data_IF_334942991963
#
_entry.id   IF_334942991963
#
_cell.length_a   1.000
_cell.length_b   1.000
_cell.length_c   1.000
_cell.angle_alpha   90.00
_cell.angle_beta   90.00
_cell.angle_gamma   90.00
#
_symmetry.space_group_name_H-M   'P 1'
#
loop_
_entity.id
_entity.type
_entity.pdbx_description
1 polymer ?
#
# COMPACT_ATOMS: atom_id res chain seq x y z
N UNK A 1 0.28 8.62 -8.08
CA UNK A 1 1.15 7.52 -8.42
C UNK A 1 0.57 7.36 -10.03
N UNK A 2 2.00 7.81 -10.58
CA UNK A 2 1.64 8.23 -12.00
C UNK A 2 2.24 8.13 -13.51
N UNK A 3 2.45 6.34 -13.11
CA UNK A 3 2.39 5.50 -14.13
C UNK A 3 0.67 4.68 -13.97
N UNK A 4 -0.03 4.85 -13.17
CA UNK A 4 -1.75 4.71 -12.55
C UNK A 4 -1.26 3.48 -12.75
N UNK A 5 -0.45 2.48 -12.64
CA UNK A 5 -0.61 0.79 -11.98
C UNK A 5 -0.43 -0.08 -12.98
N UNK A 6 0.19 -0.62 -13.28
CA UNK A 6 1.05 -1.63 -14.19
C UNK A 6 0.72 -3.16 -13.41
N UNK A 7 1.56 -3.98 -13.69
CA UNK A 7 1.56 -5.42 -13.63
C UNK A 7 1.67 -5.38 -11.99
N UNK A 8 2.03 -5.07 -11.47
CA UNK A 8 2.52 -5.17 -10.31
C UNK A 8 3.27 -3.99 -9.63
N UNK A 9 3.40 -3.57 -7.96
CA UNK A 9 3.20 -2.69 -7.03
C UNK A 9 4.47 -3.54 -5.94
N UNK A 10 5.16 -2.54 -6.04
CA UNK A 10 6.33 -2.65 -4.26
C UNK A 10 5.56 -1.89 -2.99
N UNK A 11 5.43 -2.64 -2.02
CA UNK A 11 4.81 -1.87 -0.98
C UNK A 11 6.25 -2.02 0.28
N UNK A 12 6.53 -0.86 0.66
CA UNK A 12 7.17 -1.29 2.11
C UNK A 12 6.69 -0.39 2.83
N UNK A 13 6.37 -1.06 4.20
CA UNK A 13 6.14 0.03 5.18
C UNK A 13 7.12 -0.16 6.50
N UNK A 14 7.08 1.30 6.71
CA UNK A 14 8.37 1.53 7.47
C UNK A 14 7.97 2.00 8.81
N UNK A 15 9.25 2.34 9.69
CA UNK A 15 8.73 3.09 10.99
C UNK A 15 10.20 3.40 10.99
N UNK A 16 10.41 5.30 11.21
CA UNK A 16 11.05 5.45 11.88
C UNK A 16 11.17 4.98 13.62
N UNK A 17 12.32 4.62 13.81
CA UNK A 17 12.53 3.97 15.51
C UNK A 17 13.21 4.84 16.44
N UNK A 18 13.67 6.01 16.26
CA UNK A 18 14.49 6.96 17.04
C UNK A 18 13.80 8.43 16.33
N UNK A 19 12.68 8.71 16.76
CA UNK A 19 11.92 9.82 16.68
C UNK A 19 13.04 11.30 16.64
N UNK A 20 14.35 11.38 17.14
CA UNK A 20 15.30 12.27 17.29
C UNK A 20 15.50 12.33 15.76
N UNK A 21 16.24 11.18 14.71
CA UNK A 21 16.21 11.49 13.72
C UNK A 21 15.74 11.27 12.34
N UNK A 22 14.08 11.61 12.74
CA UNK A 22 13.26 11.89 11.39
C UNK A 22 14.28 12.37 10.59
N UNK A 23 14.78 13.74 10.46
CA UNK A 23 15.21 14.61 9.40
C UNK A 23 15.94 14.15 8.91
N UNK A 24 16.75 13.12 9.64
CA UNK A 24 18.39 12.31 8.72
C UNK A 24 17.37 10.90 8.10
N UNK A 25 16.26 10.38 8.69
CA UNK A 25 15.23 9.40 8.06
C UNK A 25 14.45 9.96 6.73
N UNK A 26 14.22 11.07 6.90
CA UNK A 26 13.63 11.72 5.13
C UNK A 26 14.50 12.11 4.47
N UNK A 27 15.58 12.47 4.80
CA UNK A 27 16.84 12.74 3.87
C UNK A 27 17.77 11.22 3.64
N UNK A 28 17.94 10.94 4.32
CA UNK A 28 18.19 9.28 3.69
C UNK A 28 17.45 9.13 2.61
N UNK A 29 16.06 8.82 3.41
CA UNK A 29 14.76 8.03 1.97
C UNK A 29 14.76 8.65 0.84
N UNK A 30 15.00 9.97 0.73
CA UNK A 30 14.85 10.73 -0.21
C UNK A 30 16.18 11.03 -1.43
N UNK A 31 17.23 11.08 -0.85
CA UNK A 31 18.17 11.62 -1.55
C UNK A 31 19.38 10.00 -1.79
N UNK A 32 18.97 8.69 -1.50
CA UNK A 32 19.70 7.51 -1.21
C UNK A 32 18.77 6.48 -1.10
N UNK A 33 18.03 5.98 -0.23
CA UNK A 33 17.37 5.11 -0.49
C UNK A 33 16.12 5.04 -1.61
N UNK A 34 15.49 5.83 -2.00
CA UNK A 34 14.41 5.80 -3.29
C UNK A 34 15.03 5.79 -4.69
N UNK A 35 16.08 6.92 -4.76
CA UNK A 35 17.07 6.81 -5.77
C UNK A 35 17.81 5.86 -6.57
N UNK A 36 18.32 4.99 -5.29
CA UNK A 36 19.14 3.80 -5.33
C UNK A 36 18.04 2.35 -6.14
N UNK A 37 17.08 2.98 -5.73
CA UNK A 37 15.68 1.97 -5.78
C UNK A 37 15.34 2.18 -7.19
N UNK A 38 15.43 3.41 -7.63
CA UNK A 38 14.61 3.83 -8.85
C UNK A 38 15.79 3.48 -9.96
N UNK A 39 17.63 3.67 -9.74
CA UNK A 39 18.49 3.84 -10.69
C UNK A 39 18.45 2.25 -11.51
N UNK A 40 18.04 1.21 -10.80
CA UNK A 40 17.48 -0.12 -11.04
C UNK A 40 17.09 -0.16 -12.39
N UNK A 41 15.71 0.60 -12.85
CA UNK A 41 15.11 0.54 -13.98
C UNK A 41 14.02 -0.38 -13.68
N UNK A 42 13.87 -0.84 -12.41
CA UNK A 42 12.92 -2.17 -12.63
C UNK A 42 11.78 -1.64 -11.69
N UNK A 43 12.00 -0.64 -10.56
CA UNK A 43 11.55 0.43 -10.22
C UNK A 43 11.15 1.68 -10.66
N UNK A 44 10.29 2.05 -10.67
CA UNK A 44 9.62 3.42 -11.35
C UNK A 44 8.30 4.11 -10.28
N UNK A 45 8.72 5.08 -10.41
CA UNK A 45 7.36 6.49 -9.54
C UNK A 45 7.10 5.98 -8.53
N UNK A 46 8.73 5.65 -7.33
CA UNK A 46 8.96 6.29 -6.15
C UNK A 46 7.60 7.25 -5.30
N UNK A 47 7.29 6.73 -4.44
CA UNK A 47 6.27 7.76 -3.87
C UNK A 47 6.03 7.25 -2.75
N UNK A 48 6.17 8.68 -1.77
CA UNK A 48 6.52 7.91 -0.17
C UNK A 48 5.18 9.09 0.24
N UNK A 49 4.54 8.31 1.63
CA UNK A 49 3.44 8.64 2.00
C UNK A 49 3.61 8.35 3.81
N UNK A 50 3.16 9.18 4.79
CA UNK A 50 2.88 9.25 6.03
C UNK A 50 1.79 9.21 6.56
N UNK A 51 1.80 7.85 7.64
CA UNK A 51 0.46 7.76 7.92
C UNK A 51 0.05 8.99 8.62
N UNK A 52 -1.80 8.96 8.13
CA UNK A 52 -2.43 10.52 8.30
C UNK A 52 -3.14 10.03 9.51
N UNK A 53 -3.21 9.14 10.34
CA UNK A 53 -3.87 8.98 11.96
C UNK A 53 -3.24 7.62 11.91
N UNK A 54 -2.00 7.87 12.65
CA UNK A 54 -1.21 6.51 13.49
C UNK A 54 -2.27 5.97 14.48
N UNK A 55 -2.49 4.91 14.52
CA UNK A 55 -2.84 4.06 15.44
C UNK A 55 -1.80 3.03 16.17
N UNK A 56 -2.36 2.31 17.01
CA UNK A 56 -1.31 1.53 17.88
C UNK A 56 -0.71 0.28 16.76
N UNK A 57 0.16 0.05 16.62
CA UNK A 57 0.72 -1.22 15.98
C UNK A 57 0.76 -0.72 14.08
N UNK A 58 0.19 0.27 13.77
CA UNK A 58 0.10 0.56 12.42
C UNK A 58 1.72 1.44 12.00
N UNK A 59 1.82 1.13 11.05
CA UNK A 59 3.28 1.62 10.20
C UNK A 59 2.84 3.02 9.77
N UNK A 60 4.08 3.74 10.18
CA UNK A 60 4.31 5.16 10.44
C UNK A 60 4.53 5.73 8.95
N UNK A 61 5.36 5.16 8.25
CA UNK A 61 5.33 5.62 6.76
C UNK A 61 4.66 4.10 5.76
N UNK A 62 4.61 4.75 4.34
CA UNK A 62 4.46 3.79 3.08
C UNK A 62 5.38 4.23 2.53
N UNK A 63 5.99 3.32 1.36
CA UNK A 63 6.94 3.76 -0.03
C UNK A 63 5.98 3.20 -1.08
N UNK A 64 5.57 3.58 -1.80
CA UNK A 64 5.36 2.63 -3.38
C UNK A 64 5.98 2.61 -4.39
N UNK A 65 6.45 1.66 -4.92
CA UNK A 65 6.75 1.92 -6.42
C UNK A 65 6.05 1.00 -7.49
N UNK A 66 6.43 1.40 -8.70
CA UNK A 66 5.66 0.69 -9.45
C UNK A 66 6.00 -0.10 -10.33
N UNK A 67 6.36 -1.53 -11.07
CA UNK A 67 6.83 -2.22 -11.80
C UNK A 67 6.27 -2.69 -13.25
N UNK A 68 6.69 -2.95 -14.07
CA UNK A 68 6.10 -3.87 -15.22
C UNK A 68 6.75 -4.99 -15.30
N UNK A 69 7.43 -4.80 -15.11
CA UNK A 69 8.10 -6.63 -15.00
C UNK A 69 7.14 -7.75 -14.46
N UNK A 70 7.61 -8.83 -14.80
CA UNK A 70 6.87 -9.97 -14.05
C UNK A 70 7.25 -10.33 -12.96
N UNK A 71 6.44 -10.67 -11.88
CA UNK A 71 6.49 -10.56 -10.66
C UNK A 71 7.61 -11.83 -10.14
N UNK A 72 7.82 -12.66 -10.58
CA UNK A 72 8.84 -13.73 -10.48
C UNK A 72 10.33 -13.22 -10.91
N UNK A 73 10.67 -12.33 -11.86
CA UNK A 73 11.77 -11.67 -12.60
C UNK A 73 11.75 -10.54 -11.37
N UNK A 74 10.84 -9.31 -10.98
CA UNK A 74 10.99 -8.30 -10.15
C UNK A 74 11.50 -9.07 -8.71
N UNK A 75 11.01 -10.06 -8.20
CA UNK A 75 11.24 -9.90 -6.84
C UNK A 75 12.83 -10.85 -7.08
N UNK A 76 13.55 -11.66 -8.13
CA UNK A 76 14.60 -11.88 -8.09
C UNK A 76 15.63 -10.71 -8.05
N UNK A 77 15.56 -10.06 -9.30
CA UNK A 77 15.69 -8.59 -9.06
C UNK A 77 15.91 -7.64 -8.22
N UNK A 78 15.03 -7.60 -7.41
CA UNK A 78 14.90 -7.03 -6.25
C UNK A 78 15.80 -7.53 -5.23
N UNK A 79 15.90 -8.89 -5.18
CA UNK A 79 16.96 -9.89 -4.63
C UNK A 79 18.32 -9.34 -4.13
N UNK A 80 18.34 -9.19 -5.65
CA UNK A 80 19.87 -9.49 -6.06
C UNK A 80 20.29 -7.90 -5.64
N UNK A 81 19.54 -6.84 -6.20
CA UNK A 81 19.54 -5.31 -6.19
C UNK A 81 19.90 -5.13 -4.41
N UNK A 82 19.02 -5.20 -3.58
CA UNK A 82 19.00 -5.47 -2.38
C UNK A 82 20.29 -5.59 -1.45
N UNK A 83 20.61 -7.27 -2.32
CA UNK A 83 22.16 -7.67 -1.75
C UNK A 83 23.45 -6.51 -2.19
N UNK A 84 23.04 -6.47 -3.39
CA UNK A 84 24.16 -5.03 -3.95
C UNK A 84 24.57 -3.30 -2.83
N UNK A 85 23.18 -3.31 -2.79
CA UNK A 85 22.97 -1.85 -1.77
C UNK A 85 23.64 -2.44 -0.57
N UNK A 86 23.27 -3.61 0.07
CA UNK A 86 23.69 -3.98 1.61
C UNK A 86 25.03 -4.21 1.42
N UNK A 87 25.98 -4.51 0.19
CA UNK A 87 27.14 -4.85 0.42
C UNK A 87 28.13 -3.50 0.31
N UNK A 88 27.50 -2.77 -0.51
CA UNK A 88 27.93 -1.31 -0.42
C UNK A 88 27.66 -0.25 0.59
N UNK A 89 27.31 -0.98 1.82
CA UNK A 89 27.15 -0.02 2.87
C UNK A 89 25.81 1.12 2.44
N UNK A 90 24.73 1.15 1.55
CA UNK A 90 24.13 1.56 0.65
C UNK A 90 22.75 1.79 1.83
N UNK A 91 23.07 0.95 2.81
CA UNK A 91 21.68 0.60 3.93
C UNK A 91 22.11 0.93 5.20
N UNK A 92 23.23 1.06 5.60
CA UNK A 92 24.08 1.73 7.03
C UNK A 92 22.73 2.31 7.42
N UNK A 93 22.78 3.37 6.94
CA UNK A 93 22.05 4.70 7.83
C UNK A 93 20.72 4.23 8.27
N UNK A 94 19.99 3.25 7.69
CA UNK A 94 18.71 2.58 8.59
C UNK A 94 18.99 1.92 9.65
N UNK A 95 20.11 1.46 9.53
CA UNK A 95 20.43 0.74 10.94
C UNK A 95 20.01 1.63 12.54
N UNK A 96 19.35 0.89 13.36
CA UNK A 96 18.99 1.37 14.11
C UNK A 96 17.93 3.02 14.15
N UNK A 97 17.82 3.41 13.40
CA UNK A 97 16.61 4.20 12.43
C UNK A 97 15.61 3.76 12.18
N UNK A 98 15.49 3.03 11.40
CA UNK A 98 14.63 2.49 10.96
C UNK A 98 13.94 1.46 11.31
N UNK A 99 12.87 0.38 11.18
CA UNK A 99 12.19 -0.49 11.20
C UNK A 99 10.88 -1.04 9.94
N UNK A 100 11.56 -1.72 9.28
CA UNK A 100 11.16 -2.45 8.26
C UNK A 100 9.62 -3.12 8.68
N UNK A 101 8.53 -2.66 8.18
CA UNK A 101 7.27 -3.33 9.06
C UNK A 101 6.84 -4.73 7.98
N UNK A 102 6.72 -4.36 7.33
CA UNK A 102 6.04 -5.23 5.99
C UNK A 102 6.77 -4.89 4.58
N UNK A 103 6.70 -5.63 3.78
CA UNK A 103 6.95 -5.18 2.14
C UNK A 103 6.99 -6.89 1.21
N UNK A 104 6.76 -6.62 0.16
CA UNK A 104 6.69 -7.48 -0.86
C UNK A 104 6.27 -6.51 -1.92
N UNK A 105 6.25 -7.89 -2.92
CA UNK A 105 5.98 -7.41 -4.54
C UNK A 105 4.64 -8.00 -4.61
N UNK A 106 3.38 -7.02 -5.36
CA UNK A 106 2.13 -7.57 -5.37
C UNK A 106 1.72 -7.19 -6.81
N UNK A 107 1.24 -8.57 -7.03
CA UNK A 107 0.71 -8.45 -8.96
C UNK A 107 -0.35 -8.00 -8.22
N UNK A 108 -1.07 -6.83 -9.63
CA UNK A 108 -2.53 -6.13 -9.82
C UNK A 108 -3.50 -7.70 -10.34
N UNK A 109 -4.54 -7.59 -9.77
CA UNK A 109 -5.63 -8.87 -9.75
C UNK A 109 -6.67 -8.04 -10.54
N UNK A 110 -6.36 -6.64 -11.11
CA UNK A 110 -7.10 -6.42 -11.93
C UNK A 110 -8.56 -5.80 -11.01
N UNK A 111 -9.24 -4.78 -11.13
CA UNK A 111 -10.45 -3.90 -11.03
C UNK A 111 -11.07 -3.13 -12.50
N UNK A 112 -12.41 -3.56 -12.33
CA UNK A 112 -12.88 -3.40 -13.56
C UNK A 112 -13.62 -1.55 -13.27
N UNK A 113 -13.10 -0.59 -11.64
CA UNK A 113 -12.87 0.24 -11.19
C UNK A 113 -11.54 1.18 -12.29
N UNK A 114 -11.04 1.72 -12.73
CA UNK A 114 -9.73 2.34 -13.11
C UNK A 114 -9.95 3.81 -12.58
N UNK A 115 -8.53 4.46 -12.67
CA UNK A 115 -8.05 5.61 -12.14
C UNK A 115 -9.05 6.42 -12.84
N UNK A 116 -9.61 7.07 -12.08
CA UNK A 116 -10.02 8.88 -12.69
C UNK A 116 -8.14 9.26 -13.25
N UNK A 117 -8.30 9.03 -14.30
CA UNK A 117 -7.50 10.30 -14.75
C UNK A 117 -6.93 12.03 -14.37
N UNK A 118 -6.38 12.18 -14.09
CA UNK A 118 -5.42 13.58 -13.53
C UNK A 118 -6.42 13.76 -12.28
N UNK A 119 -6.99 12.95 -11.81
CA UNK A 119 -7.18 13.69 -10.36
C UNK A 119 -6.20 13.80 -9.13
N UNK A 120 -6.16 14.71 -8.68
CA UNK A 120 -4.64 15.06 -7.89
C UNK A 120 -4.87 13.65 -6.45
N UNK A 121 -3.96 13.17 -6.32
CA UNK A 121 -3.83 12.09 -5.05
C UNK A 121 -3.43 12.81 -3.84
N UNK A 122 -3.83 13.52 -2.54
CA UNK A 122 -3.85 13.91 -1.64
C UNK A 122 -4.01 13.35 -0.57
N UNK A 123 -4.66 11.94 -0.57
CA UNK A 123 -4.29 11.01 0.27
C UNK A 123 -4.74 9.64 -0.46
N UNK A 124 -4.27 8.34 0.79
CA UNK A 124 -4.27 6.90 0.27
C UNK A 124 -5.11 6.30 1.61
N UNK A 125 -6.30 5.72 1.09
CA UNK A 125 -6.79 4.51 2.05
C UNK A 125 -5.87 2.98 1.62
N UNK A 126 -4.89 2.45 2.48
CA UNK A 126 -4.89 1.15 1.90
C UNK A 126 -5.49 0.09 3.19
N UNK A 127 -6.17 -0.93 2.01
CA UNK A 127 -7.23 -1.57 2.70
C UNK A 127 -6.19 -3.33 2.77
N UNK A 128 -5.42 -4.08 3.89
CA UNK A 128 -5.20 -5.63 3.54
C UNK A 128 -5.91 -6.20 4.52
N UNK A 129 -6.80 -7.47 3.68
CA UNK A 129 -7.71 -8.31 4.05
C UNK A 129 -7.42 -9.65 3.50
N UNK A 130 -7.82 -10.84 4.30
CA UNK A 130 -8.07 -12.39 3.83
C UNK A 130 -9.23 -12.42 3.74
N UNK A 131 -10.05 -13.37 3.12
CA UNK A 131 -11.21 -13.99 3.11
C UNK A 131 -11.17 -14.79 4.22
N UNK A 132 -12.02 -15.10 5.08
CA UNK A 132 -12.40 -15.79 6.33
C UNK A 132 -12.37 -16.98 6.34
N UNK A 133 -12.86 -17.70 4.93
CA UNK A 133 -12.80 -18.80 4.14
C UNK A 133 -12.47 -19.09 2.91
N UNK A 134 -11.89 -19.68 2.35
CA UNK A 134 -11.22 -20.17 1.21
C UNK A 134 -12.29 -20.18 0.20
N UNK A 135 -13.08 -20.92 0.64
CA UNK A 135 -14.38 -21.72 -0.29
C UNK A 135 -15.32 -20.36 -1.07
N UNK A 136 -14.58 -19.23 -0.34
CA UNK A 136 -15.83 -18.01 -0.56
C UNK A 136 -15.41 -16.90 -1.19
N UNK A 137 -13.74 -17.44 -1.56
CA UNK A 137 -12.88 -16.77 -2.24
C UNK A 137 -13.30 -15.80 -3.71
N UNK A 138 -13.93 -17.24 -4.48
CA UNK A 138 -14.54 -15.99 -5.66
C UNK A 138 -15.33 -15.19 -5.56
N UNK A 139 -16.81 -15.63 -4.96
CA UNK A 139 -17.92 -14.61 -4.15
C UNK A 139 -17.12 -13.40 -3.65
N UNK A 140 -16.42 -13.47 -2.65
CA UNK A 140 -15.87 -12.77 -2.20
C UNK A 140 -15.15 -11.21 -3.42
N UNK A 141 -13.81 -11.99 -3.83
CA UNK A 141 -14.01 -10.91 -5.14
C UNK A 141 -14.53 -10.38 -5.72
N UNK A 142 -15.87 -11.50 -6.17
CA UNK A 142 -16.78 -10.94 -6.95
C UNK A 142 -17.72 -9.54 -6.85
N UNK A 143 -17.88 -9.44 -5.23
CA UNK A 143 -18.36 -8.49 -4.17
C UNK A 143 -17.60 -7.19 -4.23
N UNK A 144 -15.86 -7.50 -3.86
CA UNK A 144 -15.15 -6.54 -3.84
C UNK A 144 -15.15 -5.92 -5.26
N UNK A 145 -15.24 -6.78 -6.54
CA UNK A 145 -15.17 -5.48 -7.79
C UNK A 145 -16.26 -5.01 -8.38
N UNK A 146 -17.60 -5.66 -8.07
CA UNK A 146 -19.05 -5.57 -8.40
C UNK A 146 -19.83 -5.24 -8.22
N UNK A 147 -19.43 -4.51 -6.49
CA UNK A 147 -20.41 -3.70 -5.47
C UNK A 147 -19.71 -3.26 -4.67
N UNK A 148 -18.53 -3.38 -3.59
CA UNK A 148 -17.89 -2.71 -2.70
C UNK A 148 -17.06 -1.23 -3.35
N UNK A 149 -16.33 -1.79 -4.56
CA UNK A 149 -15.72 -0.75 -4.66
C UNK A 149 -16.45 0.19 -6.00
N UNK A 150 -17.15 0.08 -6.71
CA UNK A 150 -18.86 0.83 -7.40
C UNK A 150 -19.16 1.65 -6.35
N UNK A 151 -19.72 1.53 -5.02
CA UNK A 151 -20.30 1.75 -3.91
C UNK A 151 -19.19 2.60 -3.63
N UNK A 152 -18.24 2.39 -3.28
CA UNK A 152 -16.88 3.58 -3.21
C UNK A 152 -16.77 4.52 -4.09
N UNK A 153 -17.01 4.23 -5.03
CA UNK A 153 -17.06 5.57 -6.07
C UNK A 153 -18.08 6.09 -6.14
N UNK A 154 -19.29 5.71 -5.97
CA UNK A 154 -20.49 6.58 -5.68
C UNK A 154 -20.91 7.14 -4.62
N UNK A 155 -20.03 7.09 -3.39
CA UNK A 155 -19.95 8.07 -2.62
C UNK A 155 -18.98 9.69 -2.64
N UNK A 156 -18.28 9.40 -4.15
CA UNK A 156 -17.60 10.74 -4.37
C UNK A 156 -16.58 10.79 -3.43
N UNK A 157 -15.95 10.18 -2.31
CA UNK A 157 -14.61 10.43 -1.08
C UNK A 157 -13.56 9.62 -1.72
N UNK A 158 -13.90 8.51 -2.64
CA UNK A 158 -12.30 8.34 -3.62
C UNK A 158 -12.88 7.91 -5.05
N UNK A 159 -11.39 8.25 -5.53
CA UNK A 159 -11.88 8.26 -7.62
C UNK A 159 -11.22 7.24 -7.63
N UNK A 160 -10.17 7.05 -7.21
CA UNK A 160 -9.56 6.05 -8.04
C UNK A 160 -9.99 4.39 -6.71
N UNK A 161 -9.38 3.05 -7.30
CA UNK A 161 -9.43 1.86 -6.64
C UNK A 161 -8.25 1.13 -7.46
N UNK A 162 -7.29 0.34 -6.63
CA UNK A 162 -6.59 -0.73 -7.14
C UNK A 162 -6.49 -1.82 -6.36
N UNK A 163 -6.02 -3.33 -7.16
CA UNK A 163 -6.71 -4.28 -6.15
C UNK A 163 -5.20 -5.08 -6.71
N UNK A 164 -4.38 -5.68 -5.51
CA UNK A 164 -3.36 -6.30 -5.42
C UNK A 164 -3.66 -7.98 -4.81
N UNK A 165 -2.88 -8.84 -4.93
CA UNK A 165 -2.50 -9.13 -4.24
C UNK A 165 -1.56 -10.47 -4.00
N UNK A 166 -1.04 -11.08 -2.61
CA UNK A 166 0.23 -11.53 -1.97
C UNK A 166 0.05 -12.90 -2.22
N UNK A 167 1.24 -13.48 -2.76
CA UNK A 167 1.66 -14.79 -2.63
C UNK A 167 1.82 -15.51 -0.80
N UNK A 168 1.28 -16.31 -0.98
CA UNK A 168 2.34 -17.10 0.27
C UNK A 168 3.61 -16.86 0.47
N UNK A 169 4.29 -16.59 1.27
CA UNK A 169 5.88 -16.29 1.50
C UNK A 169 6.44 -15.28 0.48
N UNK A 170 5.54 -15.00 0.38
CA UNK A 170 6.24 -13.37 -0.49
C UNK A 170 6.26 -12.09 0.14
N UNK A 171 5.36 -12.03 0.96
CA UNK A 171 5.75 -10.87 2.14
C UNK A 171 6.57 -11.17 3.27
N UNK A 172 7.24 -9.90 3.28
CA UNK A 172 8.73 -10.16 3.77
C UNK A 172 8.58 -8.79 5.36
N UNK A 173 8.57 -9.22 6.59
CA UNK A 173 8.77 -8.49 7.85
C UNK A 173 9.76 -9.01 8.44
N UNK A 174 10.02 -8.15 9.03
CA UNK A 174 11.59 -8.16 10.20
C UNK A 174 11.73 -8.20 11.47
N UNK A 175 10.00 -7.61 11.81
CA UNK A 175 9.16 -8.13 12.76
C UNK A 175 8.85 -9.39 13.07
N UNK A 176 8.76 -9.86 13.99
CA UNK A 176 8.41 -10.66 14.87
C UNK A 176 7.18 -10.82 15.46
N UNK A 177 5.92 -11.61 15.40
CA UNK A 177 5.52 -12.27 14.15
C UNK A 177 4.72 -11.76 13.09
N UNK A 178 5.85 -12.21 11.78
CA UNK A 178 5.48 -11.88 9.85
C UNK A 178 4.20 -12.47 9.76
N UNK A 179 3.14 -12.86 10.70
CA UNK A 179 2.04 -13.63 10.39
C UNK A 179 0.53 -12.74 11.01
N UNK A 180 0.25 -11.80 9.85
CA UNK A 180 -1.19 -11.21 9.65
C UNK A 180 -1.19 -9.64 9.86
N UNK A 181 0.15 -9.34 9.93
CA UNK A 181 0.09 -7.57 9.14
C UNK A 181 -0.32 -7.18 7.99
N UNK A 182 -0.02 -7.83 6.79
CA UNK A 182 -0.81 -8.18 5.50
C UNK A 182 -1.62 -9.43 5.04
N UNK A 183 -2.68 -9.65 5.08
CA UNK A 183 -3.88 -10.26 4.02
C UNK A 183 -3.19 -10.45 2.93
N UNK A 184 -3.87 -11.26 2.32
CA UNK A 184 -4.19 -12.29 0.72
C UNK A 184 -4.01 -10.61 0.06
N UNK A 185 -5.54 -10.01 -0.02
CA UNK A 185 -5.75 -8.85 -0.75
C UNK A 185 -5.10 -7.71 0.09
N UNK A 186 -4.76 -6.74 -1.31
CA UNK A 186 -3.89 -5.33 -0.75
C UNK A 186 -5.23 -4.35 -1.57
N UNK A 187 -6.29 -3.62 -1.21
CA UNK A 187 -6.65 -2.62 -1.91
C UNK A 187 -5.95 -1.45 -1.59
N UNK A 188 -5.80 -0.35 -2.78
CA UNK A 188 -5.30 0.92 -2.62
C UNK A 188 -6.33 1.73 -3.34
N UNK A 189 -6.83 2.59 -2.69
CA UNK A 189 -8.01 4.04 -2.89
C UNK A 189 -7.15 5.35 -3.08
N UNK A 190 -7.39 6.36 -3.66
CA UNK A 190 -6.29 7.29 -3.76
C UNK A 190 -8.08 9.07 -3.89
N UNK A 191 -7.74 9.73 -3.09
CA UNK A 191 -8.43 10.85 -3.16
C UNK A 191 -7.98 11.88 -3.00
N UNK A 192 -8.91 13.04 -3.85
CA UNK A 192 -8.20 14.41 -4.14
C UNK A 192 -8.85 14.99 -2.76
N UNK A 193 -9.45 14.91 -1.26
CA UNK A 193 -9.65 15.21 -0.32
C UNK A 193 -8.98 14.79 0.70
N UNK A 194 -8.70 15.14 2.16
CA UNK A 194 -7.83 14.95 3.23
C UNK A 194 -8.67 13.16 3.30
N UNK A 195 -7.29 12.51 3.67
CA UNK A 195 -7.56 10.86 3.82
C UNK A 195 -8.37 10.78 4.85
N UNK A 196 -8.04 11.50 5.85
CA UNK A 196 -9.37 11.50 7.42
C UNK A 196 -10.65 11.86 7.03
N UNK A 197 -10.82 13.02 6.22
CA UNK A 197 -12.29 13.17 5.84
C UNK A 197 -13.08 12.00 5.41
N UNK A 198 -12.06 11.62 4.16
CA UNK A 198 -12.34 10.88 2.98
C UNK A 198 -13.13 9.30 3.70
N UNK A 199 -12.37 8.96 4.56
CA UNK A 199 -12.37 7.97 5.43
C UNK A 199 -14.02 7.94 6.04
N UNK A 200 -13.81 9.12 7.40
CA UNK A 200 -15.13 9.39 7.41
C UNK A 200 -16.25 9.35 6.93
N UNK A 201 -16.56 10.11 5.38
CA UNK A 201 -17.49 9.97 4.82
C UNK A 201 -17.89 8.67 4.22
N UNK A 202 -17.05 7.74 4.06
CA UNK A 202 -17.41 6.09 3.21
C UNK A 202 -17.46 5.72 4.44
N UNK A 203 -17.60 5.66 6.01
CA UNK A 203 -17.79 5.33 7.09
C UNK A 203 -19.29 5.50 7.73
N UNK A 204 -19.25 6.87 6.86
CA UNK A 204 -21.28 7.54 6.82
C UNK A 204 -21.97 6.69 6.47
N UNK A 205 -21.90 6.08 5.32
CA UNK A 205 -22.26 5.52 3.94
C UNK A 205 -22.81 3.94 4.24
N UNK A 206 -21.92 3.39 5.58
CA UNK A 206 -22.22 2.14 5.29
C UNK A 206 -23.80 1.78 6.55
N UNK A 207 -24.42 2.30 7.03
CA UNK A 207 -25.95 2.31 7.13
C UNK A 207 -26.60 1.85 6.24
N UNK A 208 -26.63 2.69 5.18
CA UNK A 208 -27.22 2.77 3.73
C UNK A 208 -26.67 1.84 2.92
N UNK A 209 -25.26 1.16 2.66
CA UNK A 209 -25.29 -0.22 2.10
C UNK A 209 -25.50 -1.74 2.63
N UNK A 210 -25.79 -1.40 4.43
CA UNK A 210 -25.77 -2.22 5.31
C UNK A 210 -27.73 -2.09 4.54
N UNK A 211 -28.55 -1.27 4.97
CA UNK A 211 -29.91 -0.86 4.16
C UNK A 211 -30.24 -1.85 2.69
N UNK A 212 -29.43 -2.05 1.66
CA UNK A 212 -29.08 -2.13 0.72
C UNK A 212 -28.54 -3.46 0.58
N UNK A 213 -27.94 -4.56 1.60
CA UNK A 213 -27.33 -5.72 1.55
C UNK A 213 -26.20 -5.87 0.72
N UNK A 214 -25.51 -4.61 0.46
CA UNK A 214 -24.04 -4.33 -0.07
C UNK A 214 -23.08 -4.21 0.74
N UNK A 215 -23.18 -4.56 2.05
CA UNK A 215 -22.34 -5.37 2.90
C UNK A 215 -22.07 -6.73 3.30
N UNK A 216 -21.00 -7.11 3.42
CA UNK A 216 -20.66 -8.94 3.54
C UNK A 216 -19.86 -9.16 4.69
N UNK A 217 -19.65 -10.46 5.75
CA UNK A 217 -18.95 -10.92 6.87
C UNK A 217 -17.81 -11.44 6.24
N UNK A 218 -17.54 -11.59 4.87
CA UNK A 218 -16.81 -12.66 4.23
C UNK A 218 -15.23 -12.76 4.20
N UNK A 219 -15.30 -10.94 4.85
CA UNK A 219 -13.71 -10.76 4.54
C UNK A 219 -13.32 -10.52 6.61
N UNK A 220 -11.76 -10.80 6.64
CA UNK A 220 -11.05 -10.15 7.78
C UNK A 220 -9.83 -8.80 7.87
N UNK A 221 -10.63 -7.83 8.36
CA UNK A 221 -9.71 -6.51 7.99
C UNK A 221 -7.71 -6.98 8.83
N UNK A 222 -6.43 -7.13 8.01
CA UNK A 222 -5.81 -7.18 8.51
C UNK A 222 -4.69 -5.72 8.74
N UNK A 223 -5.13 -4.73 8.21
CA UNK A 223 -4.56 -3.54 7.77
C UNK A 223 -5.30 -2.34 7.11
N UNK A 224 -5.75 -1.07 7.73
CA UNK A 224 -6.64 -0.62 7.20
C UNK A 224 -5.79 0.69 7.98
N UNK A 225 -5.17 1.47 6.93
CA UNK A 225 -4.32 2.67 7.47
C UNK A 225 -4.54 3.89 6.51
N UNK A 226 -4.39 4.94 7.12
CA UNK A 226 -4.32 6.44 6.42
C UNK A 226 -3.00 6.97 5.96
N UNK A 227 -2.88 7.17 4.47
CA UNK A 227 -1.81 8.00 4.01
C UNK A 227 -1.58 9.63 3.40
N UNK A 228 -1.28 10.45 4.04
CA UNK A 228 -0.61 11.40 2.83
C UNK A 228 0.38 11.33 2.37
N UNK A 229 0.65 12.03 1.25
CA UNK A 229 1.83 12.32 0.53
C UNK A 229 2.96 13.26 1.49
N UNK A 230 4.15 12.54 1.31
CA UNK A 230 5.30 13.68 1.75
C UNK A 230 5.06 14.98 0.82
N UNK A 231 5.01 14.54 -0.32
CA UNK A 231 5.46 15.63 -1.32
C UNK A 231 4.54 15.67 -2.25
N UNK A 232 4.37 16.96 -2.41
CA UNK A 232 5.06 18.52 -2.01
C UNK A 232 4.63 18.61 -0.86
N UNK A 233 5.71 19.05 0.12
CA UNK A 233 5.52 19.52 1.51
C UNK A 233 4.42 20.41 1.68
N UNK A 234 3.42 20.56 2.46
CA UNK A 234 2.19 21.62 2.77
C UNK A 234 2.93 22.23 3.24
#
# INVERSE_FOLDING_TARGET
>A
MDGRFPNAVLLAFVNCIDSSRIDEFDRFCDEVHLPDLQQSGMLTNAQRFVNADLQPGQPQYLNVYETDFDVAEARKAFAELRASLLAAGRMDAMKGMAESVAWGIFPSIGSKSTATARKPVRGLLVNSQDCKDPANEAAFSDWYSNVHIPDIFASGFFHSAYRYESEPGTVFAMADPVAGVLGKYINIYETDLDPIEASNGIRGERAKWEATGHTNDMGEIKLRALFRPVYPKS
#
